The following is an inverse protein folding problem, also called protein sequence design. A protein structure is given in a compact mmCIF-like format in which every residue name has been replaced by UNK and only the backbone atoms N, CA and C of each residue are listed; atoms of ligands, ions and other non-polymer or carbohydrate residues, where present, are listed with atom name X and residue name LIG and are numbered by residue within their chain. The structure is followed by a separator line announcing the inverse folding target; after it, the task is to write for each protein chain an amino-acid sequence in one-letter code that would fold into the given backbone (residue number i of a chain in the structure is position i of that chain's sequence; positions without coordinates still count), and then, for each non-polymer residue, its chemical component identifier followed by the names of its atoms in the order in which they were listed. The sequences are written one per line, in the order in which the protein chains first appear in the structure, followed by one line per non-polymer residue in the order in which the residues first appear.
data_IF_759914406088
#
_entry.id   IF_759914406088
#
_cell.length_a   1.000
_cell.length_b   1.000
_cell.length_c   1.000
_cell.angle_alpha   90.00
_cell.angle_beta   90.00
_cell.angle_gamma   90.00
#
_symmetry.space_group_name_H-M   'P 1'
#
loop_
_entity.id
_entity.type
_entity.pdbx_description
1 polymer ?
#
# COMPACT_ATOMS: atom_id res chain seq x y z
N UNK A 1 -8.21 4.66 9.78
CA UNK A 1 -8.46 4.26 10.81
C UNK A 1 -8.70 3.06 11.16
N UNK A 2 -9.27 1.95 10.77
CA UNK A 2 -9.03 0.68 10.56
C UNK A 2 -7.14 -0.54 10.58
N UNK A 3 -6.37 0.32 9.61
CA UNK A 3 -5.03 0.10 10.02
C UNK A 3 -4.53 0.31 10.80
N UNK A 4 -4.72 1.68 11.39
CA UNK A 4 -4.36 2.02 12.95
C UNK A 4 -4.66 1.51 14.19
N UNK A 5 -5.70 1.04 13.72
CA UNK A 5 -6.50 -0.05 15.13
C UNK A 5 -5.82 -1.37 15.00
N UNK A 6 -5.15 -2.07 14.22
CA UNK A 6 -5.21 -3.53 13.65
C UNK A 6 -3.43 -3.06 14.34
N UNK A 7 -2.87 -2.09 14.12
CA UNK A 7 -1.19 -1.89 14.19
C UNK A 7 -1.27 -1.38 15.94
N UNK A 8 -2.01 -1.64 16.43
CA UNK A 8 -1.83 -1.04 18.17
C UNK A 8 -1.94 -2.18 18.66
N UNK A 9 -2.63 -3.69 17.83
CA UNK A 9 -2.40 -4.79 19.06
C UNK A 9 -0.75 -5.40 18.92
N UNK A 10 0.00 -4.86 17.91
CA UNK A 10 1.58 -5.07 17.87
C UNK A 10 1.84 -6.66 17.69
N UNK A 11 0.61 -7.28 16.71
CA UNK A 11 0.81 -9.03 16.41
C UNK A 11 0.81 -8.73 15.21
N UNK A 12 0.83 -7.65 14.52
CA UNK A 12 1.18 -7.02 12.74
C UNK A 12 2.68 -7.57 11.87
N UNK A 13 2.91 -8.18 11.07
CA UNK A 13 4.03 -8.44 10.82
C UNK A 13 4.22 -7.66 9.64
N UNK A 14 3.13 -7.53 8.53
CA UNK A 14 3.05 -6.84 7.38
C UNK A 14 1.35 -6.11 6.66
N UNK A 15 1.54 -5.43 5.81
CA UNK A 15 0.36 -5.31 4.87
C UNK A 15 0.86 -5.39 3.52
N UNK A 16 -0.26 -6.25 3.26
CA UNK A 16 0.01 -6.67 1.70
C UNK A 16 -1.31 -5.87 0.67
N UNK A 17 -1.12 -4.81 0.08
CA UNK A 17 -2.00 -3.83 -0.90
C UNK A 17 -1.81 -3.90 -2.10
N UNK A 18 -2.85 -3.86 -3.23
CA UNK A 18 -2.52 -3.38 -4.48
C UNK A 18 -2.57 -1.67 -4.68
N UNK A 19 -2.06 -1.26 -5.22
CA UNK A 19 -2.35 -0.18 -5.72
C UNK A 19 -3.40 0.73 -6.05
N UNK A 20 -3.83 -0.01 -6.84
CA UNK A 20 -4.79 -0.14 -8.00
C UNK A 20 -5.48 -1.94 -7.50
N UNK A 21 -6.95 -1.77 -7.31
CA UNK A 21 -7.33 -3.33 -7.01
C UNK A 21 -7.50 -3.35 -8.36
N UNK A 22 -7.35 -4.83 -8.58
CA UNK A 22 -7.64 -5.23 -9.85
C UNK A 22 -8.95 -5.37 -9.90
N UNK A 23 -9.64 -6.05 -9.52
CA UNK A 23 -10.90 -6.40 -9.82
C UNK A 23 -11.94 -5.53 -8.92
N UNK A 24 -11.88 -4.61 -10.14
CA UNK A 24 -13.38 -3.19 -9.88
C UNK A 24 -12.15 -2.22 -10.21
N UNK A 25 -10.74 -2.01 -10.70
CA UNK A 25 -10.03 -1.11 -10.95
C UNK A 25 -10.45 0.16 -10.10
N UNK A 26 -10.15 -0.19 -8.83
CA UNK A 26 -10.14 0.98 -7.73
C UNK A 26 -8.94 1.78 -7.33
N UNK A 27 -8.61 2.33 -7.62
CA UNK A 27 -7.53 3.00 -7.14
C UNK A 27 -7.16 3.31 -5.85
N UNK A 28 -6.11 3.14 -4.78
CA UNK A 28 -5.83 3.71 -3.79
C UNK A 28 -6.06 4.95 -3.22
N UNK A 29 -6.98 5.84 -2.81
CA UNK A 29 -6.92 7.44 -2.44
C UNK A 29 -5.57 8.09 -2.66
N UNK A 30 -5.22 8.70 -3.25
CA UNK A 30 -4.09 9.48 -2.53
C UNK A 30 -3.78 10.07 -1.63
N UNK A 31 -2.35 9.45 -1.49
CA UNK A 31 -1.55 9.48 -0.50
C UNK A 31 -1.94 8.44 0.45
N UNK A 32 -2.27 7.57 0.21
CA UNK A 32 -2.64 6.19 0.85
C UNK A 32 -1.57 5.09 1.32
N UNK A 33 -0.93 5.38 0.29
CA UNK A 33 0.47 4.09 0.35
C UNK A 33 1.45 5.10 1.13
N UNK A 34 1.86 5.78 1.32
CA UNK A 34 2.90 7.00 1.93
C UNK A 34 2.26 6.90 3.35
N UNK A 35 0.86 7.17 3.59
CA UNK A 35 0.72 7.15 5.04
C UNK A 35 1.01 5.99 5.90
N UNK A 36 0.38 4.85 4.85
CA UNK A 36 0.55 3.44 5.31
C UNK A 36 1.60 3.36 5.79
N UNK A 37 2.98 3.15 5.08
CA UNK A 37 4.12 3.02 4.88
C UNK A 37 4.66 4.12 6.31
N UNK A 38 4.65 4.68 6.35
CA UNK A 38 4.84 5.71 7.26
C UNK A 38 4.43 5.21 8.79
N UNK A 39 2.78 4.87 9.35
CA UNK A 39 2.35 4.15 10.07
C UNK A 39 3.16 2.72 10.03
N UNK A 40 3.23 1.73 9.32
CA UNK A 40 4.18 0.47 9.33
C UNK A 40 5.23 0.78 9.95
N UNK A 41 6.29 1.68 9.31
CA UNK A 41 7.43 1.94 10.02
C UNK A 41 7.76 1.89 11.56
N UNK A 42 6.29 3.19 12.10
CA UNK A 42 6.51 3.37 13.61
C UNK A 42 6.32 1.99 13.83
N UNK A 43 5.39 0.32 13.41
CA UNK A 43 5.11 -0.57 14.45
C UNK A 43 5.98 -1.37 14.06
N UNK A 44 7.28 -0.99 13.34
CA UNK A 44 8.09 -2.17 12.79
C UNK A 44 7.39 -3.44 11.71
N UNK A 45 6.80 -2.83 11.08
CA UNK A 45 5.71 -3.80 9.89
C UNK A 45 5.69 -3.35 8.81
N UNK A 46 6.15 -4.49 7.45
CA UNK A 46 6.48 -4.57 6.51
C UNK A 46 5.03 -3.79 5.39
N UNK A 47 5.76 -2.60 4.81
CA UNK A 47 4.45 -2.23 3.84
C UNK A 47 4.90 -3.61 2.72
N UNK A 48 4.31 -4.14 1.68
CA UNK A 48 4.36 -5.10 0.37
C UNK A 48 3.14 -4.35 -1.00
N UNK A 49 3.68 -4.05 -1.83
CA UNK A 49 2.79 -3.51 -2.85
C UNK A 49 2.90 -4.80 -3.69
N UNK A 50 1.66 -5.01 -4.20
CA UNK A 50 1.45 -6.09 -5.15
C UNK A 50 1.24 -5.55 -6.17
N UNK A 51 2.07 -5.29 -7.28
CA UNK A 51 2.39 -4.88 -8.08
C UNK A 51 2.10 -5.82 -9.15
N UNK A 52 1.39 -7.15 -9.09
CA UNK A 52 2.20 -7.83 -10.44
C UNK A 52 0.98 -7.78 -11.72
N UNK A 53 -0.06 -6.82 -11.50
CA UNK A 53 -0.86 -6.42 -12.10
C UNK A 53 -0.97 -5.08 -12.52
N UNK A 54 0.13 -4.30 -11.67
CA UNK A 54 -0.13 -2.29 -11.55
C UNK A 54 1.07 -2.50 -12.09
N UNK A 55 2.27 -3.10 -11.93
CA UNK A 55 3.39 -2.77 -11.94
C UNK A 55 4.02 -3.01 -14.23
N UNK A 56 4.98 -3.06 -14.18
CA UNK A 56 5.40 -2.73 -15.61
C UNK A 56 5.35 -1.94 -16.99
N UNK A 57 4.75 -0.19 -15.87
CA UNK A 57 4.33 0.45 -17.19
C UNK A 57 2.70 0.67 -16.75
N UNK A 58 2.35 -0.39 -16.45
CA UNK A 58 0.64 -0.39 -16.77
C UNK A 58 -0.13 0.65 -16.07
N UNK A 59 0.35 1.43 -15.44
CA UNK A 59 -0.25 2.82 -14.91
C UNK A 59 0.24 4.10 -15.18
N UNK A 60 1.27 3.89 -16.17
CA UNK A 60 2.33 4.79 -16.79
C UNK A 60 3.85 5.25 -16.73
N UNK A 61 3.89 4.56 -14.81
CA UNK A 61 5.60 4.42 -14.68
C UNK A 61 5.64 3.20 -14.39
N UNK A 62 7.16 2.92 -14.21
CA UNK A 62 7.12 1.57 -13.66
C UNK A 62 6.68 0.61 -12.91
N UNK A 63 6.34 1.51 -12.04
CA UNK A 63 6.41 0.21 -10.93
C UNK A 63 4.73 1.70 -10.56
N UNK A 64 3.47 1.62 -10.05
CA UNK A 64 2.21 2.18 -9.82
C UNK A 64 2.49 3.04 -8.11
N UNK A 65 3.44 2.22 -7.36
CA UNK A 65 3.60 3.42 -6.09
C UNK A 65 4.23 4.54 -6.52
N UNK A 66 5.24 5.08 -7.37
CA UNK A 66 5.74 6.17 -8.09
C UNK A 66 4.98 7.12 -7.78
N UNK A 67 3.31 6.81 -8.37
CA UNK A 67 2.39 8.18 -8.02
C UNK A 67 2.36 8.67 -6.68
N UNK A 68 2.72 7.84 -5.53
CA UNK A 68 2.68 8.58 -4.45
C UNK A 68 4.05 9.42 -3.95
N UNK A 69 3.86 10.46 -4.32
CA UNK A 69 4.54 11.83 -3.87
C UNK A 69 5.13 11.40 -2.57
#
# INVERSE_FOLDING_TARGET
DALRRELKRGDVAALIVEPVQGKGVHAAPPGFLREAQELLHRHKALLIADEVQTGLGRTGDFYAYQHEE
#
